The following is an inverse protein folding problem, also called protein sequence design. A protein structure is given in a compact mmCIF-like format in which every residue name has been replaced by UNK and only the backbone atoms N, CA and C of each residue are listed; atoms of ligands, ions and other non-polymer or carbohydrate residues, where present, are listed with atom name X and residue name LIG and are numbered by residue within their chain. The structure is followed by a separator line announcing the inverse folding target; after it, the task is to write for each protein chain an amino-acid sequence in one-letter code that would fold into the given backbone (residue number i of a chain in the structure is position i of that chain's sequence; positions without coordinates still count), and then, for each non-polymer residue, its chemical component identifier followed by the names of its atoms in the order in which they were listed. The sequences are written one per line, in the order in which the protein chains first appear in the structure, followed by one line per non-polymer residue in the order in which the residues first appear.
data_IF_584323055728
#
_entry.id   IF_584323055728
#
_cell.length_a   1.000
_cell.length_b   1.000
_cell.length_c   1.000
_cell.angle_alpha   90.00
_cell.angle_beta   90.00
_cell.angle_gamma   90.00
#
_symmetry.space_group_name_H-M   'P 1'
#
loop_
_entity.id
_entity.type
_entity.pdbx_description
1 polymer ?
#
# COMPACT_ATOMS: atom_id res chain seq x y z
N UNK A 1 39.70 3.46 5.25
CA UNK A 1 38.70 4.28 4.27
C UNK A 1 37.73 4.02 5.34
N UNK A 2 36.53 5.52 5.73
CA UNK A 2 36.32 5.94 6.52
C UNK A 2 34.76 5.02 6.29
N UNK A 3 34.23 4.18 7.34
CA UNK A 3 32.18 3.89 7.09
C UNK A 3 31.60 4.06 6.59
N UNK A 4 31.71 5.70 7.21
CA UNK A 4 30.65 6.45 6.86
C UNK A 4 30.69 7.15 5.53
N UNK A 5 31.61 6.51 4.53
CA UNK A 5 32.12 7.10 3.03
C UNK A 5 31.65 5.90 1.96
N UNK A 6 31.71 4.67 2.96
CA UNK A 6 31.39 3.68 2.14
C UNK A 6 29.72 3.32 2.57
N UNK A 7 29.31 3.72 3.32
CA UNK A 7 27.55 3.78 3.71
C UNK A 7 27.15 4.74 2.67
N UNK A 8 27.64 5.91 2.95
CA UNK A 8 27.19 7.36 1.48
C UNK A 8 26.81 6.49 0.37
N UNK A 9 28.31 5.84 -0.30
CA UNK A 9 28.40 5.70 -1.57
C UNK A 9 27.52 4.32 -1.93
N UNK A 10 27.09 3.60 -1.26
CA UNK A 10 26.04 2.78 -0.94
C UNK A 10 24.93 2.99 -1.85
N UNK A 11 24.40 4.10 0.08
CA UNK A 11 23.18 4.66 -0.24
C UNK A 11 22.47 5.43 -1.54
N UNK A 12 23.73 6.22 -2.26
CA UNK A 12 23.61 6.25 -3.69
C UNK A 12 23.33 5.95 -4.64
N UNK A 13 24.27 4.69 -4.73
CA UNK A 13 23.91 3.42 -5.86
C UNK A 13 22.74 2.41 -5.47
N UNK A 14 22.06 2.73 -4.24
CA UNK A 14 20.99 2.34 -4.19
C UNK A 14 19.65 2.81 -4.94
N UNK A 15 19.82 4.34 -4.33
CA UNK A 15 18.68 5.43 -4.39
C UNK A 15 18.81 5.30 -6.12
N UNK A 16 19.68 5.71 -6.98
CA UNK A 16 20.03 5.49 -8.06
C UNK A 16 19.30 4.43 -8.86
N UNK A 17 19.23 2.77 -8.29
CA UNK A 17 19.27 1.55 -8.92
C UNK A 17 17.89 1.52 -8.62
N UNK A 18 17.39 1.52 -7.66
CA UNK A 18 15.58 1.64 -7.16
C UNK A 18 14.82 2.41 -7.97
N UNK A 19 15.36 3.81 -8.12
CA UNK A 19 14.43 4.75 -8.80
C UNK A 19 14.49 3.98 -10.14
N UNK A 20 15.39 3.55 -11.06
CA UNK A 20 16.05 2.70 -12.28
C UNK A 20 14.84 1.59 -12.42
N UNK A 21 14.54 0.34 -11.33
CA UNK A 21 14.10 -0.70 -10.85
C UNK A 21 12.61 -0.25 -11.12
N UNK A 22 12.01 0.95 -10.42
CA UNK A 22 10.75 1.16 -10.21
C UNK A 22 9.86 1.31 -11.59
N UNK A 23 10.50 1.93 -12.50
CA UNK A 23 9.94 2.59 -14.24
C UNK A 23 10.12 0.93 -14.69
N UNK A 24 11.33 0.01 -14.65
CA UNK A 24 11.75 -1.10 -15.77
C UNK A 24 10.69 -2.14 -14.85
N UNK A 25 10.49 -2.36 -13.48
CA UNK A 25 9.55 -3.27 -12.78
C UNK A 25 8.63 -3.74 -13.00
N UNK A 26 7.52 -2.40 -13.67
CA UNK A 26 6.28 -2.14 -13.82
C UNK A 26 5.71 -3.41 -14.49
N UNK A 27 6.56 -4.31 -15.19
CA UNK A 27 6.38 -5.45 -16.07
C UNK A 27 6.60 -6.81 -15.61
N UNK A 28 7.50 -7.16 -14.27
CA UNK A 28 7.72 -8.28 -13.51
C UNK A 28 6.86 -8.48 -12.47
N UNK A 29 6.12 -8.90 -12.08
CA UNK A 29 5.16 -9.03 -10.87
C UNK A 29 4.86 -10.47 -10.62
N UNK A 30 5.28 -10.55 -9.35
CA UNK A 30 4.96 -11.72 -9.20
C UNK A 30 3.94 -12.07 -7.89
N UNK A 31 2.51 -13.15 -8.11
CA UNK A 31 1.68 -13.12 -7.22
C UNK A 31 1.95 -14.08 -6.04
N UNK A 32 1.37 -13.70 -5.15
CA UNK A 32 1.38 -14.74 -3.92
C UNK A 32 -0.18 -14.73 -3.23
N UNK A 33 -0.36 -16.24 -2.89
CA UNK A 33 -1.83 -16.51 -2.18
C UNK A 33 -2.37 -15.68 -1.26
N UNK A 34 -3.53 -15.38 -0.96
CA UNK A 34 -4.13 -14.74 0.22
C UNK A 34 -4.72 -15.75 1.19
N UNK A 35 -3.32 -16.69 2.42
CA UNK A 35 -4.47 -17.51 2.77
C UNK A 35 -4.49 -16.78 4.36
N UNK A 36 -4.50 -15.33 5.00
CA UNK A 36 -4.06 -15.19 6.15
C UNK A 36 -5.35 -13.92 6.07
N UNK A 37 -6.39 -13.56 5.26
CA UNK A 37 -7.34 -12.45 5.06
C UNK A 37 -7.33 -11.69 6.06
N UNK A 38 -8.22 -12.28 7.57
CA UNK A 38 -8.70 -11.30 8.31
C UNK A 38 -8.06 -10.36 9.08
N UNK A 39 -7.02 -11.12 10.14
CA UNK A 39 -6.36 -10.28 10.62
C UNK A 39 -5.22 -9.43 10.12
N UNK A 40 -4.78 -9.53 8.55
CA UNK A 40 -4.06 -8.81 7.98
C UNK A 40 -5.29 -7.86 7.45
N UNK A 41 -6.07 -7.43 7.25
CA UNK A 41 -7.26 -6.76 6.86
C UNK A 41 -7.26 -5.49 8.17
N UNK A 42 -7.33 -5.77 8.89
CA UNK A 42 -7.82 -5.20 10.55
C UNK A 42 -6.22 -4.82 10.28
N UNK A 43 -5.31 -4.80 10.28
CA UNK A 43 -3.49 -4.54 10.41
C UNK A 43 -3.81 -3.35 9.26
N UNK A 44 -4.04 -3.82 7.45
CA UNK A 44 -3.86 -2.92 6.97
C UNK A 44 -5.03 -1.77 7.26
N UNK A 45 -6.08 -1.90 7.74
CA UNK A 45 -7.04 -0.95 8.25
C UNK A 45 -6.48 0.12 9.20
N UNK A 46 -5.83 -0.86 10.28
CA UNK A 46 -5.01 -0.09 11.34
C UNK A 46 -4.09 0.95 10.74
N UNK A 47 -3.37 0.41 9.79
CA UNK A 47 -2.21 1.12 9.08
C UNK A 47 -2.95 2.46 8.41
N UNK A 48 -3.78 2.45 7.37
CA UNK A 48 -5.16 3.11 6.70
C UNK A 48 -4.79 4.24 7.69
N UNK A 49 -5.51 4.32 9.04
CA UNK A 49 -5.69 5.14 9.81
C UNK A 49 -4.17 6.23 10.18
N UNK A 50 -3.55 5.72 10.31
CA UNK A 50 -2.03 6.13 10.88
C UNK A 50 -0.91 6.63 9.87
N UNK A 51 -1.29 6.41 8.40
CA UNK A 51 -1.13 6.79 7.53
C UNK A 51 -1.61 8.90 7.23
N UNK A 52 -2.40 9.30 7.93
CA UNK A 52 -2.81 10.16 7.68
C UNK A 52 -3.46 11.08 6.64
N UNK A 53 -3.50 12.22 6.68
CA UNK A 53 -5.04 12.56 5.86
C UNK A 53 -4.03 12.72 3.98
N UNK A 54 -2.49 13.17 4.13
CA UNK A 54 -2.17 13.55 2.84
C UNK A 54 -2.26 12.46 2.29
N UNK A 55 -2.30 11.72 0.73
CA UNK A 55 -2.16 10.91 -0.16
C UNK A 55 -1.10 10.27 -0.37
N UNK A 56 0.19 10.63 -0.48
CA UNK A 56 1.62 10.78 -0.47
C UNK A 56 1.60 9.74 0.67
N UNK A 57 1.50 9.97 1.61
CA UNK A 57 2.00 9.34 3.11
C UNK A 57 1.74 7.99 3.42
N UNK A 58 2.13 7.05 4.13
CA UNK A 58 2.24 5.42 4.22
C UNK A 58 2.42 5.37 5.73
N UNK A 59 1.87 4.26 6.20
CA UNK A 59 2.47 3.71 7.38
C UNK A 59 2.27 2.26 7.15
N UNK A 60 2.64 1.32 8.37
CA UNK A 60 2.88 0.38 8.59
C UNK A 60 2.60 -0.17 10.32
N UNK A 61 1.48 -1.18 11.08
CA UNK A 61 1.15 -1.43 11.61
C UNK A 61 1.41 -2.65 12.14
N UNK A 62 1.60 -3.17 13.56
CA UNK A 62 2.07 -4.15 13.96
C UNK A 62 1.47 -4.28 15.24
N UNK A 63 0.55 -5.35 16.22
CA UNK A 63 -0.64 -5.50 17.10
C UNK A 63 0.39 -6.45 17.67
N UNK A 64 0.66 -6.12 18.90
CA UNK A 64 1.33 -6.80 20.63
C UNK A 64 0.07 -6.75 21.28
N UNK A 65 -0.10 -7.79 21.53
CA UNK A 65 -1.80 -8.78 22.59
C UNK A 65 -0.97 -9.29 23.55
N UNK A 66 -1.27 -8.96 24.89
CA UNK A 66 -0.65 -9.30 25.94
C UNK A 66 -2.24 -9.19 26.92
N UNK A 67 -2.21 -10.15 28.46
CA UNK A 67 -3.21 -9.69 29.11
C UNK A 67 -3.10 -8.51 29.92
N UNK A 68 -4.39 -7.91 29.70
CA UNK A 68 -4.41 -6.60 30.23
C UNK A 68 -4.08 -5.33 29.60
N UNK A 69 -2.72 -5.85 28.36
CA UNK A 69 -2.79 -4.13 27.44
C UNK A 69 -2.43 -4.76 25.87
N UNK A 70 -3.14 -3.91 25.14
CA UNK A 70 -2.70 -4.06 23.47
C UNK A 70 -1.59 -2.98 23.24
N UNK A 71 -0.53 -2.82 22.52
CA UNK A 71 0.20 -2.51 22.03
C UNK A 71 0.28 -2.39 20.55
N UNK A 72 -0.40 -1.06 19.60
CA UNK A 72 -0.51 -0.52 18.40
C UNK A 72 1.17 -0.21 18.49
N UNK A 73 2.03 -0.64 17.29
CA UNK A 73 3.01 -0.43 17.21
C UNK A 73 2.96 0.17 15.90
N UNK A 74 3.57 1.45 15.54
CA UNK A 74 3.35 2.55 14.64
C UNK A 74 4.79 2.85 13.64
N UNK A 75 4.49 2.44 12.71
CA UNK A 75 5.99 3.29 11.65
C UNK A 75 5.25 4.09 11.04
N UNK A 76 5.83 5.58 10.54
CA UNK A 76 5.11 6.01 9.40
C UNK A 76 6.14 7.02 8.49
N UNK A 77 5.84 7.25 7.27
CA UNK A 77 6.89 7.38 6.37
C UNK A 77 8.42 8.32 6.70
N UNK A 78 7.90 9.48 7.60
CA UNK A 78 9.03 10.29 8.17
C UNK A 78 9.88 10.21 9.33
N UNK A 79 9.38 8.66 9.60
CA UNK A 79 10.30 8.19 11.08
C UNK A 79 9.52 8.67 12.14
N UNK A 80 9.83 9.88 12.65
CA UNK A 80 9.15 10.52 13.62
C UNK A 80 7.78 10.80 13.32
N UNK A 81 7.21 10.64 14.39
CA UNK A 81 5.48 10.74 14.46
C UNK A 81 5.32 12.51 14.67
N UNK A 82 4.61 13.37 13.81
CA UNK A 82 4.36 14.56 13.51
C UNK A 82 3.21 14.93 14.80
N UNK A 83 3.47 15.93 15.42
CA UNK A 83 1.83 16.25 16.00
C UNK A 83 0.55 16.26 15.40
N UNK A 84 0.37 16.11 14.21
CA UNK A 84 -0.47 15.64 13.56
C UNK A 84 -0.92 13.93 14.00
N UNK A 85 -0.06 13.47 13.26
CA UNK A 85 -0.37 11.99 13.58
C UNK A 85 -0.20 11.08 14.95
N UNK A 86 -0.04 12.31 16.22
CA UNK A 86 -0.01 11.85 17.47
C UNK A 86 -2.01 12.23 17.92
N UNK A 87 -2.36 13.29 17.20
CA UNK A 87 -3.67 14.00 17.70
C UNK A 87 -4.61 13.07 16.56
N UNK A 88 -4.25 12.26 15.62
CA UNK A 88 -5.02 11.19 15.18
C UNK A 88 -4.76 9.70 15.69
N UNK A 89 -4.01 9.52 16.70
CA UNK A 89 -3.78 8.46 17.81
C UNK A 89 -4.58 8.68 18.56
N UNK A 90 -4.67 9.67 19.13
CA UNK A 90 -5.25 10.15 20.66
C UNK A 90 -6.81 10.32 20.33
N UNK A 91 -7.53 10.57 18.82
CA UNK A 91 -8.52 10.56 18.27
C UNK A 91 -8.92 9.21 17.94
N UNK A 92 -8.17 8.17 17.34
CA UNK A 92 -8.49 6.86 17.29
C UNK A 92 -8.96 6.11 18.92
N UNK A 93 -7.78 6.40 20.24
CA UNK A 93 -8.05 6.04 21.23
C UNK A 93 -9.08 6.44 21.87
N UNK A 94 -9.71 7.87 21.34
CA UNK A 94 -11.12 7.84 21.75
C UNK A 94 -12.39 7.45 21.25
N UNK A 95 -12.14 7.10 19.80
CA UNK A 95 -13.24 6.40 19.01
C UNK A 95 -13.47 4.99 19.99
N UNK A 96 -12.24 4.24 20.06
CA UNK A 96 -11.89 2.61 20.41
C UNK A 96 -12.98 2.80 22.24
N UNK A 97 -12.57 4.28 23.11
CA UNK A 97 -13.12 4.14 24.26
C UNK A 97 -14.59 4.24 23.85
N UNK A 98 -15.03 4.74 22.96
CA UNK A 98 -16.62 4.75 22.87
C UNK A 98 -17.10 3.40 22.11
N UNK A 99 -16.29 3.02 21.13
CA UNK A 99 -16.68 1.68 20.59
C UNK A 99 -16.51 0.70 21.77
N UNK A 100 -15.89 0.85 23.17
CA UNK A 100 -16.30 -0.08 23.65
C UNK A 100 -17.72 0.02 24.79
N UNK A 101 -17.84 1.34 24.69
CA UNK A 101 -19.46 1.48 25.66
C UNK A 101 -20.74 1.02 24.79
N UNK A 102 -20.55 0.65 23.22
CA UNK A 102 -21.69 -0.46 22.62
C UNK A 102 -21.46 -1.92 23.55
N UNK A 103 -22.93 -2.34 23.67
CA UNK A 103 -22.81 -3.93 23.75
C UNK A 103 -21.80 -4.59 22.79
N UNK A 104 -21.50 -5.57 23.30
CA UNK A 104 -21.06 -6.38 22.56
C UNK A 104 -21.38 -7.12 21.26
N UNK A 105 -22.84 -7.14 21.18
CA UNK A 105 -23.30 -7.51 19.88
C UNK A 105 -23.71 -6.66 18.75
N UNK A 106 -23.59 -5.45 18.98
CA UNK A 106 -24.07 -4.10 18.22
C UNK A 106 -22.63 -3.75 17.19
N UNK A 107 -22.02 -4.66 16.71
CA UNK A 107 -21.35 -4.32 15.81
C UNK A 107 -21.54 -3.70 14.27
N UNK A 108 -23.00 -2.97 14.30
CA UNK A 108 -23.39 -2.19 13.31
C UNK A 108 -23.14 -0.63 14.23
N UNK A 109 -23.41 -0.77 14.88
CA UNK A 109 -22.84 1.50 15.77
C UNK A 109 -21.32 1.27 16.11
N UNK A 110 -20.70 0.00 16.32
CA UNK A 110 -19.23 0.15 16.40
C UNK A 110 -18.84 0.46 15.18
N UNK A 111 -19.27 -0.13 14.05
CA UNK A 111 -18.79 0.06 12.52
C UNK A 111 -18.99 1.36 11.72
N UNK A 112 -20.49 1.55 12.44
CA UNK A 112 -20.71 3.51 11.85
C UNK A 112 -19.94 4.13 12.60
N UNK A 113 -19.31 4.02 13.48
CA UNK A 113 -18.62 5.05 14.29
C UNK A 113 -17.14 5.00 13.74
N UNK A 114 -16.19 4.02 13.61
CA UNK A 114 -15.29 4.26 13.05
C UNK A 114 -15.45 4.31 11.73
N UNK A 115 -16.53 4.65 10.73
CA UNK A 115 -16.44 5.28 9.21
C UNK A 115 -16.74 7.03 9.77
N UNK A 116 -17.53 7.24 10.84
CA UNK A 116 -17.27 8.49 11.17
C UNK A 116 -16.23 9.00 11.30
N UNK A 117 -15.22 8.44 12.14
CA UNK A 117 -13.92 8.22 12.62
C UNK A 117 -13.25 8.82 11.40
N UNK A 118 -13.16 7.87 10.11
CA UNK A 118 -12.78 8.03 9.14
C UNK A 118 -12.91 9.20 8.46
N UNK A 119 -14.23 9.61 8.33
CA UNK A 119 -14.43 10.80 7.27
C UNK A 119 -13.74 11.38 7.73
N UNK A 120 -13.64 11.89 9.26
CA UNK A 120 -13.39 13.29 10.09
C UNK A 120 -11.60 13.15 10.16
N UNK A 121 -10.71 12.12 9.48
CA UNK A 121 -9.77 12.09 9.82
C UNK A 121 -8.66 12.12 8.34
N UNK A 122 -9.63 11.42 7.71
CA UNK A 122 -8.94 11.06 6.21
C UNK A 122 -9.74 11.37 4.80
N UNK A 123 -10.59 12.50 4.57
CA UNK A 123 -11.55 13.27 3.72
C UNK A 123 -10.69 13.16 2.60
N UNK A 124 -9.95 13.86 2.68
CA UNK A 124 -8.63 14.35 1.26
C UNK A 124 -7.95 13.20 1.00
N UNK A 125 -7.80 11.82 1.32
CA UNK A 125 -6.94 10.47 1.27
C UNK A 125 -8.43 9.77 0.53
N UNK A 126 -9.13 9.67 1.19
CA UNK A 126 -10.28 9.07 0.38
C UNK A 126 -10.82 9.43 -1.06
N UNK A 127 -11.20 11.05 -1.26
CA UNK A 127 -10.91 11.60 -2.48
C UNK A 127 -9.88 11.43 -3.31
N UNK A 128 -8.75 11.38 -3.09
CA UNK A 128 -7.62 11.24 -3.87
C UNK A 128 -7.45 9.60 -4.04
N UNK A 129 -8.03 8.44 -3.15
CA UNK A 129 -8.23 7.18 -3.61
C UNK A 129 -9.42 7.03 -4.60
N UNK A 130 -10.74 7.78 -4.98
CA UNK A 130 -11.25 7.70 -6.00
C UNK A 130 -10.64 8.26 -7.13
N UNK A 131 -10.39 9.41 -6.74
CA UNK A 131 -9.61 10.06 -7.96
C UNK A 131 -8.56 8.98 -8.97
N UNK A 132 -7.89 8.48 -8.25
CA UNK A 132 -7.09 7.71 -8.58
C UNK A 132 -7.03 6.58 -9.39
N UNK A 133 -8.67 5.82 -9.04
CA UNK A 133 -9.22 4.89 -9.85
C UNK A 133 -9.55 5.43 -10.78
N UNK A 134 -10.40 6.65 -11.25
CA UNK A 134 -10.59 7.28 -12.28
C UNK A 134 -9.29 7.68 -13.22
N UNK A 135 -8.63 7.72 -13.00
CA UNK A 135 -7.12 8.16 -13.45
C UNK A 135 -6.52 7.00 -13.95
N UNK A 136 -6.88 6.11 -13.22
CA UNK A 136 -5.93 5.07 -14.16
C UNK A 136 -5.71 4.91 -15.12
N UNK A 137 -3.95 4.58 -15.79
CA UNK A 137 -3.75 4.68 -17.16
C UNK A 137 -4.36 3.95 -18.09
N UNK A 138 -4.67 4.71 -19.19
CA UNK A 138 -5.46 3.18 -20.32
C UNK A 138 -4.59 3.53 -21.30
N UNK A 139 -5.07 1.99 -22.33
CA UNK A 139 -3.72 1.66 -23.06
C UNK A 139 -4.32 2.77 -24.88
N UNK A 140 -5.42 3.55 -24.80
CA UNK A 140 -5.42 4.16 -25.99
C UNK A 140 -5.88 6.00 -24.93
N UNK A 141 -5.03 6.85 -25.60
CA UNK A 141 -5.69 8.45 -25.11
C UNK A 141 -7.39 8.94 -25.79
N UNK A 142 -7.73 7.97 -26.38
CA UNK A 142 -9.37 8.43 -27.13
C UNK A 142 -10.56 7.70 -26.68
N UNK A 143 -9.97 6.78 -25.81
CA UNK A 143 -11.13 5.94 -24.99
C UNK A 143 -10.73 6.25 -23.43
N UNK A 144 -12.14 6.81 -22.63
CA UNK A 144 -12.68 6.97 -21.13
C UNK A 144 -12.02 5.16 -20.80
N UNK A 145 -11.73 4.95 -18.92
CA UNK A 145 -11.70 4.42 -18.47
C UNK A 145 -12.90 3.39 -18.68
N UNK A 146 -13.65 3.70 -18.27
CA UNK A 146 -15.23 3.02 -18.55
C UNK A 146 -15.15 2.00 -19.57
N UNK A 147 -15.61 3.29 -20.79
CA UNK A 147 -15.87 2.19 -22.07
C UNK A 147 -14.33 1.71 -22.46
N UNK A 148 -12.81 1.83 -21.74
CA UNK A 148 -12.54 0.36 -22.04
C UNK A 148 -12.39 -0.87 -21.18
N UNK A 149 -13.08 -0.51 -20.12
CA UNK A 149 -13.92 -1.61 -19.07
C UNK A 149 -14.82 -2.25 -19.65
N UNK A 150 -15.90 -1.55 -19.47
CA UNK A 150 -16.78 -2.17 -20.97
C UNK A 150 -16.94 -2.90 -21.64
N UNK A 151 -15.98 -2.60 -22.89
CA UNK A 151 -15.61 -3.15 -23.78
C UNK A 151 -14.94 -4.55 -23.22
N UNK A 152 -14.39 -5.07 -22.27
CA UNK A 152 -13.38 -6.13 -21.54
C UNK A 152 -14.66 -6.88 -20.83
N UNK A 153 -15.40 -6.22 -20.48
CA UNK A 153 -16.57 -7.06 -19.74
C UNK A 153 -17.30 -7.56 -21.10
N UNK A 154 -17.81 -6.95 -21.95
CA UNK A 154 -18.44 -7.49 -23.56
C UNK A 154 -17.47 -8.82 -23.93
N UNK A 155 -16.14 -8.60 -24.37
CA UNK A 155 -15.22 -9.78 -24.14
C UNK A 155 -15.47 -10.89 -23.17
N UNK A 156 -15.48 -10.81 -22.09
CA UNK A 156 -15.00 -11.44 -21.22
C UNK A 156 -16.49 -12.19 -21.05
N UNK A 157 -17.67 -11.52 -21.34
CA UNK A 157 -19.08 -12.25 -21.72
C UNK A 157 -19.22 -13.17 -22.90
N UNK A 158 -18.99 -12.48 -23.77
CA UNK A 158 -18.77 -13.38 -25.21
C UNK A 158 -17.41 -14.60 -24.96
N UNK A 159 -16.71 -14.65 -24.41
CA UNK A 159 -15.98 -16.09 -24.00
C UNK A 159 -16.63 -16.75 -22.84
N UNK A 160 -17.89 -16.67 -22.84
CA UNK A 160 -18.68 -17.88 -21.75
C UNK A 160 -18.13 -16.95 -20.48
N UNK A 161 -17.87 -16.29 -20.29
CA UNK A 161 -17.59 -15.57 -19.22
C UNK A 161 -18.63 -15.29 -18.08
N UNK A 162 -18.56 -16.18 -16.81
CA UNK A 162 -19.78 -15.97 -16.03
C UNK A 162 -19.36 -15.50 -14.68
N UNK A 163 -20.13 -14.75 -13.73
CA UNK A 163 -19.93 -13.80 -12.85
C UNK A 163 -20.64 -14.94 -11.95
N UNK A 164 -20.03 -15.14 -10.53
CA UNK A 164 -20.01 -16.09 -9.69
C UNK A 164 -19.45 -15.56 -8.06
N UNK A 165 -18.56 -14.63 -8.15
CA UNK A 165 -18.71 -13.97 -6.84
C UNK A 165 -19.72 -13.53 -6.16
N UNK A 166 -19.69 -14.09 -5.08
CA UNK A 166 -20.80 -13.77 -3.78
C UNK A 166 -21.13 -12.75 -3.58
N UNK A 167 -20.33 -11.48 -3.61
CA UNK A 167 -19.92 -9.75 -3.46
C UNK A 167 -21.37 -9.10 -4.98
N UNK A 168 -20.77 -9.88 -6.13
CA UNK A 168 -21.90 -9.69 -6.89
C UNK A 168 -23.26 -9.73 -6.96
N UNK A 169 -23.22 -11.21 -6.74
CA UNK A 169 -25.08 -12.17 -6.79
C UNK A 169 -25.28 -11.64 -5.69
N UNK A 170 -25.09 -10.99 -4.35
CA UNK A 170 -25.68 -10.63 -3.27
C UNK A 170 -26.45 -8.99 -3.96
N UNK A 171 -25.57 -8.20 -4.55
CA UNK A 171 -25.65 -6.81 -5.26
C UNK A 171 -26.62 -7.50 -6.34
N UNK A 172 -26.39 -7.89 -7.20
CA UNK A 172 -27.79 -8.49 -8.55
C UNK A 172 -28.79 -9.11 -7.60
N UNK A 173 -29.09 -9.34 -6.73
CA UNK A 173 -30.44 -9.83 -6.12
C UNK A 173 -30.83 -8.79 -4.90
N UNK A 174 -30.04 -8.06 -4.61
CA UNK A 174 -30.47 -6.57 -4.08
C UNK A 174 -31.34 -5.28 -5.08
N UNK A 175 -30.40 -5.55 -6.24
CA UNK A 175 -30.91 -4.40 -7.73
C UNK A 175 -32.21 -5.15 -8.05
N UNK A 176 -32.07 -6.64 -8.69
CA UNK A 176 -32.55 -6.89 -9.69
C UNK A 176 -34.34 -7.70 -8.77
N UNK A 177 -33.45 -8.20 -7.91
CA UNK A 177 -34.68 -9.39 -7.28
C UNK A 177 -33.99 -10.75 -7.66
N UNK A 178 -32.62 -10.91 -8.52
CA UNK A 178 -32.19 -12.22 -8.66
C UNK A 178 -31.08 -12.04 -8.64
N UNK A 179 -29.72 -13.45 -9.12
CA UNK A 179 -28.48 -13.80 -9.12
C UNK A 179 -28.12 -13.37 -10.40
N UNK A 180 -28.71 -13.85 -11.76
CA UNK A 180 -28.44 -13.62 -13.15
C UNK A 180 -28.03 -12.84 -13.67
N UNK A 181 -27.81 -11.42 -13.07
CA UNK A 181 -27.44 -10.03 -13.39
C UNK A 181 -26.41 -9.81 -13.63
N UNK A 182 -25.70 -10.67 -12.42
CA UNK A 182 -23.91 -10.23 -12.27
C UNK A 182 -22.92 -9.21 -13.27
N UNK A 183 -23.53 -9.20 -14.73
CA UNK A 183 -21.98 -8.91 -15.71
C UNK A 183 -23.13 -7.20 -15.64
N UNK A 184 -24.59 -7.39 -15.84
CA UNK A 184 -24.88 -5.82 -15.32
C UNK A 184 -24.74 -5.34 -14.55
N UNK A 185 -24.66 -5.53 -13.49
CA UNK A 185 -24.23 -5.06 -11.94
C UNK A 185 -22.82 -4.56 -12.07
N UNK A 186 -21.77 -5.52 -12.61
CA UNK A 186 -20.38 -4.84 -12.72
C UNK A 186 -20.54 -3.43 -13.62
N UNK A 187 -21.58 -3.59 -14.65
CA UNK A 187 -21.25 -1.98 -15.65
C UNK A 187 -22.08 -1.01 -14.81
N UNK A 188 -22.51 -1.19 -14.18
CA UNK A 188 -23.63 -0.44 -13.20
C UNK A 188 -22.65 0.41 -12.23
N UNK A 189 -21.73 -1.11 -11.52
CA UNK A 189 -20.72 -0.12 -10.95
C UNK A 189 -19.56 0.44 -10.95
N UNK A 190 -19.33 -0.04 -12.11
CA UNK A 190 -18.35 0.72 -13.00
C UNK A 190 -18.69 1.82 -13.43
N UNK A 191 -20.01 2.22 -13.67
CA UNK A 191 -20.48 3.40 -14.47
C UNK A 191 -20.41 4.31 -13.03
N UNK A 192 -20.92 3.95 -11.89
CA UNK A 192 -21.02 4.91 -10.67
C UNK A 192 -19.47 5.17 -10.54
N UNK A 193 -18.70 4.03 -10.39
CA UNK A 193 -16.93 4.70 -9.83
C UNK A 193 -16.44 5.64 -10.44
N UNK A 194 -16.13 5.20 -12.03
CA UNK A 194 -15.60 6.02 -13.33
C UNK A 194 -16.45 7.53 -13.38
N UNK A 195 -17.86 7.38 -13.67
CA UNK A 195 -18.70 8.88 -14.16
C UNK A 195 -19.20 8.99 -12.89
N UNK A 196 -19.97 8.55 -12.25
CA UNK A 196 -20.79 9.20 -11.22
C UNK A 196 -20.02 8.89 -9.97
N UNK A 197 -18.54 9.12 -9.47
CA UNK A 197 -18.45 8.63 -8.34
C UNK A 197 -18.61 9.88 -6.88
N UNK A 198 -19.21 9.40 -6.26
CA UNK A 198 -19.32 10.25 -4.75
C UNK A 198 -18.60 11.51 -4.67
N UNK A 199 -18.61 12.60 -4.54
CA UNK A 199 -17.23 14.04 -3.93
C UNK A 199 -17.55 13.38 -2.37
N UNK A 200 -16.39 13.41 -1.70
CA UNK A 200 -16.32 13.67 -0.02
C UNK A 200 -15.29 14.84 -0.06
N UNK A 201 -16.62 15.69 0.24
CA UNK A 201 -15.94 16.91 0.50
C UNK A 201 -14.89 17.17 1.83
N UNK A 202 -14.48 17.61 2.15
CA UNK A 202 -13.49 18.23 3.54
C UNK A 202 -14.70 18.84 4.95
N UNK A 203 -15.01 17.63 5.51
CA UNK A 203 -16.60 17.95 6.11
C UNK A 203 -15.86 19.13 7.26
N UNK A 204 -16.38 19.87 7.06
CA UNK A 204 -16.34 20.90 8.44
C UNK A 204 -16.53 20.06 9.88
N UNK A 205 -15.38 20.24 10.92
CA UNK A 205 -16.08 19.77 12.12
C UNK A 205 -16.82 20.22 12.65
N UNK A 206 -17.98 19.17 13.32
CA UNK A 206 -19.29 19.49 13.32
C UNK A 206 -20.68 19.74 12.22
N UNK A 207 -20.23 19.41 11.07
CA UNK A 207 -20.94 19.62 10.32
C UNK A 207 -22.45 18.53 10.55
N UNK A 208 -23.52 19.16 10.08
CA UNK A 208 -24.58 18.34 9.64
C UNK A 208 -24.75 17.12 8.49
N UNK A 209 -23.46 17.37 7.50
CA UNK A 209 -23.29 16.48 6.51
C UNK A 209 -23.31 14.97 6.74
N UNK A 210 -22.81 14.60 8.14
CA UNK A 210 -21.55 13.62 8.09
C UNK A 210 -23.02 12.07 7.83
N UNK A 211 -24.03 11.75 7.94
CA UNK A 211 -24.75 10.58 7.25
C UNK A 211 -24.80 10.89 6.35
N UNK A 212 -25.06 12.01 5.45
CA UNK A 212 -24.94 11.87 3.60
C UNK A 212 -23.88 11.29 3.28
N UNK A 213 -22.61 11.93 3.86
CA UNK A 213 -21.12 11.53 3.50
C UNK A 213 -20.90 9.77 3.56
N UNK A 214 -21.56 9.83 5.08
CA UNK A 214 -21.17 7.98 5.22
C UNK A 214 -21.57 6.94 4.38
N UNK A 215 -23.04 7.56 4.03
CA UNK A 215 -24.22 6.71 3.10
C UNK A 215 -23.26 6.78 1.70
N UNK A 216 -22.56 8.15 1.53
CA UNK A 216 -21.64 8.19 -0.04
C UNK A 216 -20.65 7.37 0.42
N UNK A 217 -19.61 7.49 1.25
CA UNK A 217 -18.22 6.26 1.77
C UNK A 217 -18.88 4.71 1.88
N UNK A 218 -19.73 4.37 2.21
CA UNK A 218 -20.48 3.18 2.77
C UNK A 218 -20.88 2.63 0.84
N UNK A 219 -21.40 3.69 -0.15
CA UNK A 219 -21.90 3.07 -1.52
C UNK A 219 -20.73 2.73 -2.10
N UNK A 220 -19.53 4.02 -2.18
CA UNK A 220 -18.48 3.77 -3.15
C UNK A 220 -17.65 2.45 -2.62
N UNK A 221 -17.45 2.55 -1.41
CA UNK A 221 -16.62 1.68 -0.87
C UNK A 221 -16.96 0.22 -0.98
N UNK A 222 -18.31 -0.12 -0.91
CA UNK A 222 -19.27 -1.36 -1.64
C UNK A 222 -19.68 -1.71 -2.78
N UNK A 223 -19.41 -0.48 -3.62
CA UNK A 223 -19.28 -0.97 -5.26
C UNK A 223 -17.69 -0.87 -5.57
N UNK A 224 -16.95 -0.87 -4.62
CA UNK A 224 -15.38 -0.90 -4.95
C UNK A 224 -14.82 -2.41 -4.87
N UNK A 225 -15.86 -2.94 -3.80
CA UNK A 225 -15.48 -4.28 -2.91
C UNK A 225 -16.21 -5.55 -4.10
N UNK A 226 -17.20 -5.21 -4.81
CA UNK A 226 -18.18 -5.94 -5.32
C UNK A 226 -17.29 -5.85 -6.82
N UNK A 227 -17.03 -4.61 -7.48
CA UNK A 227 -16.02 -4.86 -8.37
C UNK A 227 -14.17 -5.81 -7.72
N UNK A 228 -14.37 -5.45 -6.76
CA UNK A 228 -12.81 -5.58 -6.51
C UNK A 228 -12.48 -7.25 -6.50
N UNK A 229 -13.67 -7.95 -6.18
CA UNK A 229 -13.64 -9.25 -5.71
C UNK A 229 -14.53 -10.02 -6.72
N UNK A 230 -15.42 -9.57 -7.63
CA UNK A 230 -15.70 -10.13 -9.08
C UNK A 230 -14.78 -10.91 -10.00
N UNK A 231 -15.36 -12.15 -10.57
CA UNK A 231 -14.45 -13.15 -11.56
C UNK A 231 -14.44 -12.03 -12.36
N UNK A 232 -14.66 -11.27 -13.15
CA UNK A 232 -14.36 -10.24 -14.17
C UNK A 232 -12.73 -9.50 -13.50
N UNK A 233 -12.95 -8.86 -12.49
CA UNK A 233 -11.62 -8.57 -12.00
C UNK A 233 -10.39 -9.83 -11.76
N UNK A 234 -11.17 -10.92 -11.36
CA UNK A 234 -10.15 -11.59 -11.95
C UNK A 234 -9.10 -11.93 -13.01
N UNK A 235 -9.99 -11.82 -13.90
CA UNK A 235 -9.86 -11.77 -15.59
C UNK A 235 -9.13 -10.85 -15.73
N UNK A 236 -9.43 -9.93 -15.41
CA UNK A 236 -8.48 -8.72 -15.64
C UNK A 236 -7.09 -8.74 -15.18
N UNK A 237 -6.82 -9.55 -13.68
CA UNK A 237 -5.36 -9.09 -13.34
C UNK A 237 -4.28 -10.08 -14.02
N UNK A 238 -4.81 -10.44 -15.41
CA UNK A 238 -4.10 -10.51 -16.59
C UNK A 238 -3.25 -9.81 -17.19
N UNK A 239 -3.61 -8.31 -16.74
CA UNK A 239 -2.88 -7.54 -17.82
C UNK A 239 -2.43 -6.21 -16.77
N UNK A 240 -1.36 -5.72 -17.00
CA UNK A 240 -0.53 -4.96 -16.24
C UNK A 240 -1.27 -3.58 -15.71
N UNK A 241 -1.83 -3.15 -16.41
CA UNK A 241 -3.22 -1.93 -16.15
C UNK A 241 -3.99 -2.25 -15.27
N UNK A 242 -4.92 -3.36 -15.32
CA UNK A 242 -6.02 -4.43 -14.63
C UNK A 242 -5.44 -4.52 -13.45
N UNK A 243 -4.06 -4.73 -12.67
CA UNK A 243 -3.49 -4.71 -11.75
C UNK A 243 -3.57 -3.67 -10.60
N UNK A 244 -3.13 -2.39 -11.21
CA UNK A 244 -3.17 -1.46 -10.40
C UNK A 244 -4.67 -0.49 -10.14
N UNK A 245 -5.40 -1.16 -10.92
CA UNK A 245 -7.16 -0.87 -10.82
C UNK A 245 -7.70 -1.39 -9.57
N UNK A 246 -7.30 -3.08 -9.89
CA UNK A 246 -8.12 -3.84 -8.50
C UNK A 246 -7.42 -3.72 -7.35
N UNK A 247 -6.00 -2.92 -7.32
CA UNK A 247 -5.26 -2.98 -6.24
C UNK A 247 -5.64 -1.63 -5.36
N UNK A 248 -6.17 -0.56 -6.53
CA UNK A 248 -6.80 0.89 -6.42
C UNK A 248 -8.45 0.59 -5.55
N UNK A 249 -9.05 -0.50 -6.33
CA UNK A 249 -10.48 -1.27 -5.52
C UNK A 249 -10.35 -1.79 -4.65
N UNK A 250 -9.40 -2.87 -4.28
CA UNK A 250 -9.24 -2.98 -2.99
C UNK A 250 -8.94 -2.17 -1.77
N UNK A 251 -7.99 -1.37 -1.87
CA UNK A 251 -7.89 0.03 -0.77
C UNK A 251 -8.73 0.61 -0.71
N UNK A 252 -9.61 1.11 -1.75
CA UNK A 252 -10.60 1.77 -1.63
C UNK A 252 -11.97 1.31 -0.64
N UNK A 253 -12.03 -0.39 -1.24
CA UNK A 253 -12.80 -1.05 -0.11
C UNK A 253 -12.79 -1.21 1.40
N UNK A 254 -10.79 -1.12 1.41
CA UNK A 254 -10.39 -1.90 2.87
C UNK A 254 -11.24 -0.45 4.13
N UNK A 255 -11.88 0.70 3.37
CA UNK A 255 -12.23 1.89 4.53
C UNK A 255 -13.02 1.20 5.10
N UNK A 256 -14.37 0.85 4.39
CA UNK A 256 -15.87 0.19 4.70
C UNK A 256 -15.27 -1.39 5.56
N UNK A 257 -14.82 -2.33 4.87
CA UNK A 257 -14.56 -3.57 4.97
C UNK A 257 -13.66 -3.73 5.90
N UNK A 258 -13.00 -2.96 5.91
CA UNK A 258 -11.59 -2.67 7.40
C UNK A 258 -12.61 -2.21 8.74
N UNK A 259 -13.25 -1.15 8.36
CA UNK A 259 -13.46 -1.04 9.41
C UNK A 259 -14.78 -2.18 9.97
N UNK A 260 -15.90 -2.42 8.98
CA UNK A 260 -16.55 -3.39 9.27
C UNK A 260 -15.65 -4.59 10.16
N UNK A 261 -14.70 -5.04 9.84
CA UNK A 261 -13.43 -6.32 10.06
C UNK A 261 -13.79 -6.38 11.20
N UNK A 262 -12.86 -4.87 11.44
CA UNK A 262 -12.03 -4.32 13.00
C UNK A 262 -13.49 -4.12 13.88
N UNK A 263 -14.39 -3.69 14.05
CA UNK A 263 -15.66 -3.61 14.65
C UNK A 263 -15.82 -5.44 15.11
N UNK A 264 -16.24 -5.67 13.68
CA UNK A 264 -16.78 -7.37 14.29
C UNK A 264 -16.18 -8.60 14.83
N UNK A 265 -15.06 -8.06 14.64
CA UNK A 265 -13.69 -9.12 14.84
C UNK A 265 -12.82 -8.12 15.60
N UNK A 266 -11.90 -7.57 15.55
CA UNK A 266 -10.80 -7.37 15.94
C UNK A 266 -11.24 -6.70 17.89
N UNK A 267 -12.62 -5.56 17.89
CA UNK A 267 -13.33 -5.28 19.62
C UNK A 267 -13.36 -6.34 20.00
N UNK A 268 -13.67 -7.54 19.61
CA UNK A 268 -14.18 -8.49 20.45
C UNK A 268 -12.63 -9.37 21.09
N UNK A 269 -11.79 -9.48 20.26
CA UNK A 269 -10.63 -9.73 20.68
C UNK A 269 -9.91 -8.92 21.02
N UNK A 270 -10.13 -7.46 21.50
CA UNK A 270 -9.44 -6.51 22.27
C UNK A 270 -10.07 -6.78 23.70
N UNK A 271 -10.97 -6.76 23.54
CA UNK A 271 -12.50 -7.13 24.69
C UNK A 271 -11.89 -8.11 25.84
N UNK A 272 -11.66 -9.53 24.83
CA UNK A 272 -10.98 -10.37 25.87
C UNK A 272 -9.71 -10.42 26.29
N UNK A 273 -8.85 -9.63 25.70
CA UNK A 273 -6.98 -9.49 25.73
C UNK A 273 -7.13 -8.74 26.96
N UNK A 274 -7.93 -7.30 26.96
CA UNK A 274 -8.35 -6.57 27.88
C UNK A 274 -8.36 -6.92 29.58
N UNK A 275 -9.46 -7.67 29.77
CA UNK A 275 -10.26 -8.37 30.68
C UNK A 275 -11.06 -6.79 31.24
N UNK A 276 -11.64 -7.35 32.25
CA UNK A 276 -12.64 -5.94 32.89
C UNK A 276 -11.92 -5.67 33.35
N UNK A 277 -11.01 -5.41 33.94
CA UNK A 277 -10.33 -4.43 34.87
C UNK A 277 -9.89 -3.42 33.98
N UNK A 278 -9.07 -3.69 33.29
CA UNK A 278 -8.05 -2.86 32.20
C UNK A 278 -9.23 -2.49 31.17
N UNK A 279 -9.77 -3.23 30.60
CA UNK A 279 -10.74 -2.50 29.48
C UNK A 279 -11.67 -1.43 30.61
N UNK A 280 -12.42 -1.39 31.55
CA UNK A 280 -12.90 -0.65 32.85
C UNK A 280 -11.77 0.93 32.73
N UNK A 281 -10.68 0.23 33.00
CA UNK A 281 -9.84 1.39 33.26
C UNK A 281 -9.73 2.59 32.08
N UNK A 282 -9.56 1.64 30.71
CA UNK A 282 -9.10 1.97 29.93
C UNK A 282 -10.75 2.96 28.84
N UNK A 283 -11.36 2.49 29.03
CA UNK A 283 -13.16 3.34 28.44
C UNK A 283 -12.84 5.07 29.99
N UNK A 284 -12.56 4.52 31.07
CA UNK A 284 -12.56 5.75 32.05
C UNK A 284 -11.54 6.67 31.49
N UNK A 285 -10.35 6.40 30.71
CA UNK A 285 -9.14 7.48 30.46
C UNK A 285 -8.55 7.44 31.55
N UNK A 286 -8.36 6.08 32.28
CA UNK A 286 -7.13 6.60 33.96
C UNK A 286 -6.18 5.41 33.57
N UNK A 287 -5.61 5.54 32.17
CA UNK A 287 -4.47 4.63 31.78
C UNK A 287 -4.63 2.98 31.29
N UNK A 288 -3.82 2.68 31.22
CA UNK A 288 -4.05 0.68 31.03
C UNK A 288 -4.58 0.55 29.45
N UNK A 289 -4.86 -1.14 29.31
CA UNK A 289 -5.51 -0.87 28.18
C UNK A 289 -4.26 -0.87 26.56
N UNK A 290 -5.23 -0.17 25.95
CA UNK A 290 -4.69 0.15 24.30
C UNK A 290 -3.48 1.05 24.66
N UNK A 291 -2.66 1.08 24.10
CA UNK A 291 -1.50 2.04 23.81
C UNK A 291 -0.69 1.99 22.26
N UNK A 292 -0.59 3.55 22.27
CA UNK A 292 0.17 3.16 20.44
C UNK A 292 1.72 3.74 20.88
N UNK A 293 2.33 2.59 20.28
CA UNK A 293 4.25 3.25 19.91
C UNK A 293 4.63 3.24 19.11
N UNK A 294 5.32 4.68 19.16
CA UNK A 294 5.98 4.71 17.62
C UNK A 294 6.92 4.46 17.35
N UNK A 295 7.45 3.41 16.17
CA UNK A 295 8.22 3.23 16.08
C UNK A 295 9.37 4.04 15.83
N UNK A 296 9.23 4.64 15.16
CA UNK A 296 10.07 6.37 15.17
C UNK A 296 10.30 7.30 16.28
N UNK A 297 9.64 6.81 17.84
CA UNK A 297 10.40 7.75 18.93
C UNK A 297 11.57 6.67 19.29
N UNK A 298 11.51 5.50 19.46
CA UNK A 298 12.84 4.54 19.77
C UNK A 298 13.46 3.95 19.11
N UNK A 299 13.46 3.87 17.41
CA UNK A 299 14.42 3.84 16.69
C UNK A 299 16.10 4.28 16.93
N UNK A 300 16.48 3.74 17.25
CA UNK A 300 18.04 4.10 17.34
C UNK A 300 18.77 3.79 15.72
N UNK A 301 18.03 3.63 14.83
CA UNK A 301 18.73 4.03 13.81
C UNK A 301 19.09 5.72 13.96
N UNK A 302 20.58 5.73 13.37
CA UNK A 302 20.75 6.77 13.50
C UNK A 302 20.20 7.80 12.74
N UNK A 303 19.60 8.93 13.42
CA UNK A 303 19.09 10.36 12.37
C UNK A 303 20.67 10.36 11.76
N UNK A 304 20.92 9.43 11.41
CA UNK A 304 21.72 9.59 9.86
C UNK A 304 21.18 11.12 9.41
N UNK A 305 21.91 12.32 9.93
CA UNK A 305 21.96 13.24 9.09
C UNK A 305 21.64 13.03 8.09
N UNK A 306 20.85 12.22 7.06
CA UNK A 306 20.91 11.40 5.59
C UNK A 306 21.81 13.04 5.11
N UNK A 307 22.84 12.95 4.55
CA UNK A 307 23.79 13.99 4.26
C UNK A 307 22.69 14.17 2.87
N UNK A 308 22.27 15.75 3.02
CA UNK A 308 21.46 15.52 1.72
C UNK A 308 22.45 15.37 0.43
N UNK A 309 21.81 14.20 -0.17
CA UNK A 309 21.94 13.38 -0.99
C UNK A 309 21.47 14.34 -2.04
N UNK A 310 22.87 15.09 -2.46
CA UNK A 310 22.74 16.02 -3.21
C UNK A 310 23.13 15.23 -4.88
N UNK A 311 21.89 14.49 -5.31
CA UNK A 311 23.22 13.89 -6.93
C UNK A 311 23.44 14.89 -7.87
N UNK A 312 24.59 14.57 -7.63
CA UNK A 312 26.39 15.22 -8.26
C UNK A 312 25.87 15.02 -10.02
N UNK A 313 25.01 14.34 -9.92
CA UNK A 313 24.61 13.53 -11.44
C UNK A 313 23.23 14.12 -11.96
N UNK A 314 22.87 14.89 -13.04
CA UNK A 314 21.36 14.54 -13.80
C UNK A 314 21.06 13.16 -14.19
N UNK A 315 19.54 12.75 -13.90
CA UNK A 315 19.65 11.38 -14.18
C UNK A 315 20.08 10.77 -15.49
N UNK A 316 19.92 11.68 -16.18
CA UNK A 316 20.55 11.42 -17.77
C UNK A 316 22.01 10.88 -17.84
N UNK A 317 22.88 11.76 -16.77
CA UNK A 317 24.31 10.96 -16.55
C UNK A 317 24.43 9.84 -15.69
N UNK A 318 23.45 9.72 -14.86
CA UNK A 318 23.11 8.45 -14.35
C UNK A 318 23.09 7.57 -15.15
N UNK A 319 22.40 7.33 -16.23
CA UNK A 319 21.85 6.55 -16.63
C UNK A 319 22.85 6.18 -18.31
N UNK A 320 23.59 7.36 -18.12
CA UNK A 320 25.02 7.66 -19.10
C UNK A 320 25.75 6.30 -18.82
N UNK A 321 26.55 6.97 -17.12
CA UNK A 321 27.33 6.08 -16.50
C UNK A 321 26.81 4.35 -16.73
N UNK A 322 25.34 4.26 -16.34
CA UNK A 322 25.17 2.91 -16.48
C UNK A 322 25.48 1.74 -17.62
N UNK A 323 25.02 2.98 -18.56
CA UNK A 323 25.19 2.60 -19.83
C UNK A 323 26.70 2.40 -20.29
N UNK A 324 27.37 3.46 -19.99
CA UNK A 324 29.04 3.26 -20.40
C UNK A 324 29.28 2.06 -19.49
N UNK A 325 29.28 1.74 -18.49
CA UNK A 325 29.53 0.67 -17.35
C UNK A 325 29.42 -0.62 -17.92
N UNK A 326 28.16 -1.31 -18.86
CA UNK A 326 28.10 -2.24 -19.79
C UNK A 326 28.06 -2.02 -20.77
N UNK A 327 28.78 -2.86 -21.69
CA UNK A 327 28.96 -2.79 -23.47
C UNK A 327 27.72 -3.06 -23.87
N UNK A 328 26.36 -4.12 -23.13
CA UNK A 328 25.08 -4.49 -23.76
C UNK A 328 24.42 -3.34 -23.28
N UNK A 329 24.58 -2.45 -22.70
CA UNK A 329 23.41 -1.51 -22.41
C UNK A 329 23.69 -0.01 -23.38
N UNK A 330 24.94 -0.25 -24.03
CA UNK A 330 25.00 0.62 -24.41
C UNK A 330 24.39 1.04 -26.16
N UNK A 331 23.72 -0.29 -26.26
CA UNK A 331 22.72 0.18 -27.59
C UNK A 331 21.44 1.05 -27.20
N UNK A 332 20.72 0.33 -25.61
CA UNK A 332 19.48 0.70 -25.89
C UNK A 332 19.61 2.15 -25.15
N UNK A 333 20.53 2.84 -25.26
CA UNK A 333 20.23 4.32 -24.91
C UNK A 333 19.26 5.23 -25.73
N UNK A 334 18.47 4.63 -27.09
CA UNK A 334 17.78 5.22 -27.86
C UNK A 334 16.43 4.80 -27.52
N UNK A 335 16.53 3.29 -26.51
CA UNK A 335 14.77 2.92 -26.63
C UNK A 335 14.10 4.30 -25.80
N UNK A 336 12.76 4.03 -25.90
CA UNK A 336 11.44 4.48 -25.40
C UNK A 336 11.35 5.02 -24.30
N UNK A 337 11.27 3.51 -23.58
CA UNK A 337 11.34 2.97 -22.83
C UNK A 337 12.37 3.77 -21.66
N UNK A 338 13.47 4.24 -21.61
CA UNK A 338 14.50 4.39 -21.05
C UNK A 338 14.66 6.57 -21.04
N UNK A 339 14.02 6.49 -22.63
CA UNK A 339 14.32 8.20 -22.56
C UNK A 339 12.67 8.68 -21.79
N UNK A 340 11.71 7.81 -21.72
CA UNK A 340 10.58 8.07 -20.08
C UNK A 340 11.13 8.39 -18.96
N UNK A 341 11.81 7.03 -18.31
CA UNK A 341 12.82 7.25 -17.09
C UNK A 341 13.30 8.72 -16.92
N UNK A 342 14.67 9.55 -17.78
CA UNK A 342 14.88 10.83 -17.75
C UNK A 342 13.99 11.64 -17.33
N UNK A 343 12.73 11.28 -18.44
CA UNK A 343 11.78 12.27 -18.30
C UNK A 343 10.58 12.21 -17.21
N UNK A 344 10.43 11.20 -16.02
CA UNK A 344 10.01 10.87 -15.03
C UNK A 344 10.30 11.28 -13.64
N UNK A 345 11.66 11.48 -13.80
CA UNK A 345 12.75 11.95 -12.58
C UNK A 345 12.88 13.30 -12.47
N UNK A 346 11.85 13.86 -11.77
CA UNK A 346 11.54 15.63 -11.66
C UNK A 346 12.98 15.64 -10.63
N UNK A 347 14.04 15.45 -10.64
CA UNK A 347 15.34 15.98 -9.56
C UNK A 347 15.86 16.50 -10.56
N UNK A 348 16.30 18.01 -10.43
CA UNK A 348 17.36 18.31 -10.93
C UNK A 348 18.68 18.12 -10.39
N UNK A 349 19.75 18.65 -10.79
CA UNK A 349 21.26 18.44 -10.91
C UNK A 349 21.19 19.23 -9.24
N UNK A 350 21.69 18.68 -8.55
CA UNK A 350 21.75 19.53 -7.10
C UNK A 350 20.96 19.57 -5.98
N UNK A 351 19.79 18.73 -6.22
CA UNK A 351 18.12 19.14 -5.55
C UNK A 351 19.03 17.73 -4.77
N UNK A 352 18.41 17.93 -3.23
CA UNK A 352 18.65 16.77 -2.20
C UNK A 352 17.77 16.13 -2.20
N UNK A 353 18.12 14.71 -1.65
CA UNK A 353 17.14 13.43 -1.33
C UNK A 353 17.73 13.57 0.15
N UNK A 354 16.82 12.99 0.85
CA UNK A 354 17.16 12.74 2.47
C UNK A 354 16.24 11.33 2.39
N UNK A 355 17.41 9.96 2.07
CA UNK A 355 16.56 8.88 1.84
C UNK A 355 16.09 8.61 3.36
N UNK A 356 14.69 8.16 3.18
CA UNK A 356 14.48 7.56 4.28
C UNK A 356 13.97 5.76 4.02
N UNK A 357 14.11 5.45 5.76
CA UNK A 357 13.50 3.85 5.92
C UNK A 357 12.18 3.90 5.19
N UNK A 358 11.70 2.81 4.81
CA UNK A 358 10.18 2.74 4.87
C UNK A 358 9.55 2.23 5.88
N UNK A 359 8.51 2.71 6.11
CA UNK A 359 7.58 2.92 7.68
C UNK A 359 7.88 0.87 7.33
N UNK A 360 7.71 -0.21 7.09
CA UNK A 360 7.70 -1.22 6.75
C UNK A 360 8.81 -2.16 7.62
N UNK A 361 10.35 -1.44 7.18
CA UNK A 361 11.54 -1.63 7.73
C UNK A 361 11.72 -0.85 9.14
N UNK A 362 11.45 0.06 9.46
CA UNK A 362 10.98 0.80 10.65
C UNK A 362 10.53 0.00 11.31
N UNK A 363 9.47 -0.37 11.18
CA UNK A 363 8.91 -1.47 11.76
C UNK A 363 9.44 -2.37 12.17
N UNK A 364 9.85 -3.35 11.27
CA UNK A 364 10.72 -4.40 11.66
C UNK A 364 11.64 -4.20 12.88
N UNK A 365 13.00 -3.15 12.07
CA UNK A 365 13.95 -2.82 13.13
C UNK A 365 13.55 -2.56 14.55
N UNK A 366 12.43 -1.99 14.35
CA UNK A 366 11.74 -1.29 15.77
C UNK A 366 11.68 -2.58 16.56
N UNK A 367 10.74 -3.64 15.93
CA UNK A 367 10.12 -4.44 16.90
C UNK A 367 11.71 -5.58 17.11
N UNK A 368 12.33 -5.83 16.27
CA UNK A 368 13.74 -6.31 16.49
C UNK A 368 14.53 -6.08 17.72
N UNK A 369 14.56 -4.72 17.80
CA UNK A 369 15.41 -4.11 18.90
C UNK A 369 14.50 -4.14 19.88
N UNK A 370 13.61 -4.66 20.11
CA UNK A 370 12.48 -4.59 20.92
C UNK A 370 12.22 -6.06 21.20
N UNK A 371 12.79 -7.19 20.95
CA UNK A 371 12.74 -8.56 20.87
C UNK A 371 10.89 -8.65 20.82
N UNK A 372 10.50 -8.06 19.74
CA UNK A 372 8.95 -8.55 20.18
C UNK A 372 8.76 -9.38 18.67
N UNK A 373 8.68 -10.56 19.14
CA UNK A 373 8.22 -11.41 18.20
C UNK A 373 7.22 -11.58 17.19
N UNK A 374 6.99 -11.02 15.60
CA UNK A 374 6.05 -11.50 15.08
C UNK A 374 5.75 -12.63 14.00
N UNK A 375 4.16 -12.76 14.37
CA UNK A 375 4.13 -13.96 14.00
C UNK A 375 3.78 -13.49 12.17
N UNK A 376 3.59 -14.90 11.37
CA UNK A 376 3.37 -14.20 10.23
C UNK A 376 1.93 -13.93 9.64
N UNK A 377 2.08 -12.66 8.63
CA UNK A 377 1.46 -11.69 8.24
C UNK A 377 0.69 -10.81 9.61
N UNK A 378 1.20 -10.38 10.88
CA UNK A 378 1.36 -9.54 11.76
C UNK A 378 1.54 -8.17 11.37
N UNK A 379 2.15 -7.68 10.16
CA UNK A 379 2.21 -6.39 9.59
C UNK A 379 1.09 -6.00 8.75
N UNK A 380 0.75 -4.90 9.29
CA UNK A 380 -0.43 -4.49 8.02
C UNK A 380 -0.02 -2.99 7.32
N UNK A 381 0.11 -3.03 5.93
CA UNK A 381 0.64 -1.52 5.08
C UNK A 381 -0.56 -1.30 4.66
N UNK A 382 -0.57 0.19 4.56
CA UNK A 382 -1.21 1.01 3.40
C UNK A 382 -1.13 1.08 2.36
N UNK A 383 -0.35 0.62 1.82
CA UNK A 383 0.32 0.16 0.03
C UNK A 383 1.19 -1.35 0.21
N UNK A 384 1.01 -1.67 -0.95
CA UNK A 384 1.95 -3.27 -1.01
C UNK A 384 3.05 -3.19 -0.50
N UNK A 385 4.01 -3.43 -0.18
CA UNK A 385 5.21 -3.39 0.23
C UNK A 385 6.36 -3.47 -0.79
N UNK A 386 7.45 -2.45 -1.02
CA UNK A 386 8.36 -2.06 -1.99
C UNK A 386 9.00 -3.97 -2.27
N UNK A 387 9.51 -3.90 -2.80
CA UNK A 387 10.47 -5.31 -3.51
C UNK A 387 11.49 -5.49 -2.58
N UNK A 388 12.28 -4.68 -2.41
CA UNK A 388 13.57 -4.15 -1.24
C UNK A 388 13.09 -4.67 -0.14
N UNK A 389 12.15 -3.81 0.15
CA UNK A 389 11.35 -4.43 1.64
C UNK A 389 11.08 -5.89 1.93
N UNK A 390 10.52 -6.66 0.74
CA UNK A 390 10.31 -7.42 1.17
C UNK A 390 11.29 -8.55 1.07
N UNK A 391 12.27 -8.21 0.23
CA UNK A 391 13.43 -8.72 0.52
C UNK A 391 14.27 -8.47 1.30
N UNK A 392 14.30 -7.48 2.43
CA UNK A 392 14.77 -7.26 3.33
C UNK A 392 14.65 -7.96 4.47
N UNK A 393 12.99 -8.25 4.29
CA UNK A 393 12.36 -9.10 5.65
C UNK A 393 12.97 -10.41 5.10
N UNK A 394 13.13 -10.97 3.90
CA UNK A 394 13.46 -12.48 4.28
C UNK A 394 15.27 -13.20 4.37
N UNK A 395 16.26 -11.73 4.07
CA UNK A 395 17.11 -12.04 4.75
C UNK A 395 17.63 -11.70 6.20
N UNK A 396 16.35 -10.93 7.02
CA UNK A 396 16.54 -10.83 7.98
C UNK A 396 15.76 -12.41 8.90
N UNK A 397 15.18 -12.95 7.95
CA UNK A 397 14.33 -14.03 8.83
C UNK A 397 15.55 -15.23 8.72
N UNK A 398 15.95 -15.38 10.03
CA UNK A 398 16.33 -16.90 10.67
C UNK A 398 15.73 -18.39 9.77
N UNK A 399 16.54 -18.95 9.34
CA UNK A 399 16.28 -20.14 8.75
C UNK A 399 15.37 -21.13 10.04
N UNK A 400 15.98 -21.00 11.34
CA UNK A 400 15.55 -21.60 12.72
C UNK A 400 14.25 -21.37 13.32
N UNK A 401 13.71 -19.67 13.17
CA UNK A 401 12.57 -19.59 13.68
C UNK A 401 11.23 -19.66 13.06
N UNK A 402 10.73 -20.35 13.74
CA UNK A 402 9.46 -20.88 13.46
C UNK A 402 8.23 -19.28 12.92
N UNK A 403 8.89 -18.34 13.55
CA UNK A 403 8.00 -16.90 13.47
C UNK A 403 7.95 -15.93 12.21
N UNK A 404 8.31 -16.66 11.10
CA UNK A 404 8.69 -15.69 9.63
C UNK A 404 7.78 -14.22 9.71
N UNK A 405 8.07 -13.42 9.02
CA UNK A 405 7.74 -11.97 8.99
C UNK A 405 7.28 -11.98 7.32
N UNK A 406 5.89 -11.68 7.35
CA UNK A 406 5.57 -11.43 6.29
C UNK A 406 4.33 -10.34 5.72
N UNK A 407 4.26 -9.46 4.61
CA UNK A 407 3.33 -8.81 4.35
C UNK A 407 2.25 -8.81 2.83
N UNK A 408 1.34 -8.40 3.68
CA UNK A 408 0.23 -7.55 2.33
C UNK A 408 0.48 -8.53 1.04
N UNK A 409 1.03 -7.27 0.21
CA UNK A 409 1.07 -7.98 -1.27
C UNK A 409 2.31 -6.90 -1.04
N UNK A 410 3.59 -7.66 -2.37
CA UNK A 410 4.84 -6.83 -2.75
C UNK A 410 4.11 -5.75 -4.13
N UNK A 411 4.27 -4.23 -3.62
CA UNK A 411 4.09 -3.43 -4.94
C UNK A 411 4.73 -3.61 -5.67
N UNK A 412 5.88 -4.62 -6.17
CA UNK A 412 6.97 -4.76 -6.71
C UNK A 412 7.66 -3.86 -7.56
N UNK A 413 7.61 -2.41 -6.72
CA UNK A 413 7.90 -1.45 -6.95
C UNK A 413 9.00 -1.43 -5.99
N UNK A 414 10.12 -0.25 -6.62
CA UNK A 414 11.60 -0.15 -5.56
C UNK A 414 11.09 1.97 -5.30
N UNK A 415 11.12 2.17 -4.39
CA UNK A 415 10.76 3.56 -3.85
C UNK A 415 11.92 4.17 -3.86
N UNK A 416 11.80 5.41 -4.35
CA UNK A 416 12.97 6.41 -4.71
C UNK A 416 13.90 6.76 -3.39
N UNK A 417 13.47 7.02 -2.63
CA UNK A 417 13.78 7.84 -1.01
C UNK A 417 14.28 6.09 0.11
N UNK A 418 14.41 5.02 -0.69
CA UNK A 418 15.25 4.24 0.42
C UNK A 418 16.22 4.12 1.38
N UNK A 419 15.91 4.56 2.57
CA UNK A 419 17.47 4.22 3.02
C UNK A 419 17.90 2.79 3.42
N UNK A 420 19.41 2.54 2.72
CA UNK A 420 19.61 1.20 3.08
C UNK A 420 20.12 1.07 4.66
N UNK A 421 19.43 -0.09 5.15
CA UNK A 421 19.89 -0.25 7.07
C UNK A 421 21.05 -0.56 6.88
N UNK A 422 21.94 -0.44 7.89
CA UNK A 422 23.68 -0.24 8.32
C UNK A 422 23.54 -1.53 8.82
N UNK A 423 23.40 -2.80 8.33
CA UNK A 423 22.85 -3.99 8.78
C UNK A 423 23.63 -5.25 7.65
N UNK A 424 24.37 -5.70 7.77
CA UNK A 424 24.79 -7.13 7.01
C UNK A 424 23.68 -7.90 5.77
N UNK A 425 22.44 -7.72 6.12
CA UNK A 425 20.97 -7.84 5.37
C UNK A 425 20.91 -6.86 4.30
N UNK A 426 21.21 -5.46 4.84
CA UNK A 426 20.55 -4.07 4.16
C UNK A 426 21.92 -4.51 2.86
N UNK A 427 23.24 -4.15 2.90
CA UNK A 427 24.21 -4.58 2.46
C UNK A 427 23.91 -5.56 1.35
N UNK A 428 23.99 -6.59 1.33
CA UNK A 428 23.33 -7.88 0.51
C UNK A 428 22.05 -7.30 -0.44
N UNK A 429 21.04 -6.34 0.27
CA UNK A 429 19.83 -6.10 -0.57
C UNK A 429 20.42 -5.47 -1.80
N UNK A 430 21.17 -4.21 -1.31
CA UNK A 430 22.18 -3.22 -1.81
C UNK A 430 22.57 -3.76 -3.35
N UNK A 431 23.17 -5.41 -3.30
CA UNK A 431 24.05 -5.83 -4.21
C UNK A 431 22.57 -6.36 -5.35
N UNK A 432 21.93 -6.97 -4.47
CA UNK A 432 21.11 -7.97 -5.28
C UNK A 432 20.22 -6.87 -6.23
N UNK A 433 19.65 -5.73 -5.85
CA UNK A 433 18.92 -4.94 -6.62
C UNK A 433 20.08 -4.18 -7.69
N UNK A 434 21.27 -3.84 -7.45
CA UNK A 434 22.12 -3.47 -8.81
C UNK A 434 22.19 -4.79 -9.52
N UNK A 435 21.99 -6.13 -9.12
CA UNK A 435 22.15 -7.31 -10.54
C UNK A 435 20.40 -7.33 -10.84
N UNK A 436 20.15 -7.08 -10.13
CA UNK A 436 18.57 -7.31 -10.56
C UNK A 436 18.28 -6.03 -11.91
N UNK A 437 18.72 -5.55 -11.40
CA UNK A 437 18.83 -3.95 -12.17
C UNK A 437 19.51 -4.41 -13.73
N UNK A 438 20.47 -5.09 -13.32
CA UNK A 438 21.20 -5.06 -14.93
C UNK A 438 20.94 -6.44 -15.83
N UNK A 439 20.30 -7.07 -15.10
CA UNK A 439 19.64 -8.36 -15.46
C UNK A 439 18.13 -7.80 -16.33
N UNK A 440 17.30 -6.92 -15.32
CA UNK A 440 16.22 -6.36 -16.45
C UNK A 440 16.54 -5.43 -17.69
N UNK A 441 17.74 -4.66 -17.46
CA UNK A 441 18.28 -4.27 -18.73
C UNK A 441 18.89 -4.54 -19.87
N UNK A 442 19.65 -5.90 -19.15
CA UNK A 442 20.01 -7.56 -20.80
C UNK A 442 18.65 -8.13 -21.12
N UNK A 443 17.71 -8.10 -20.30
CA UNK A 443 16.55 -8.65 -20.94
C UNK A 443 15.73 -7.82 -21.58
N UNK A 444 15.52 -6.25 -21.61
CA UNK A 444 15.27 -5.49 -22.56
C UNK A 444 16.08 -5.22 -24.18
N UNK A 445 17.28 -5.02 -23.72
CA UNK A 445 18.13 -5.39 -24.65
C UNK A 445 17.62 -7.01 -25.98
N UNK A 446 18.10 -7.89 -24.96
CA UNK A 446 17.71 -9.01 -25.69
C UNK A 446 16.09 -9.01 -26.27
N UNK A 447 15.38 -8.61 -26.10
CA UNK A 447 13.64 -8.24 -26.59
C UNK A 447 14.00 -7.20 -27.66
N UNK A 448 15.05 -5.92 -27.36
CA UNK A 448 14.62 -4.82 -28.79
C UNK A 448 15.54 -5.39 -29.60
N UNK A 449 16.40 -6.45 -29.75
CA UNK A 449 17.09 -7.42 -30.67
C UNK A 449 15.82 -7.83 -31.46
N UNK A 450 15.69 -8.91 -30.62
CA UNK A 450 14.55 -9.94 -31.60
C UNK A 450 13.74 -9.08 -32.65
N UNK A 451 13.26 -7.57 -31.55
CA UNK A 451 12.07 -6.99 -32.15
C UNK A 451 12.74 -5.95 -33.22
N UNK A 452 13.53 -5.48 -33.45
CA UNK A 452 14.43 -4.98 -34.67
C UNK A 452 15.00 -6.29 -35.74
N UNK A 453 14.89 -7.22 -35.06
CA UNK A 453 15.60 -8.45 -36.42
C UNK A 453 13.86 -9.11 -36.70
N UNK A 454 12.85 -8.73 -36.49
CA UNK A 454 11.49 -8.62 -36.89
C UNK A 454 10.92 -7.70 -37.28
N UNK A 455 12.09 -6.37 -37.23
CA UNK A 455 11.18 -5.02 -38.61
C UNK A 455 12.56 -5.15 -39.89
N UNK A 456 13.23 -6.05 -39.86
CA UNK A 456 14.03 -6.50 -40.92
C UNK A 456 13.43 -7.31 -41.82
N UNK A 457 12.54 -8.17 -41.24
CA UNK A 457 11.68 -9.10 -42.10
C UNK A 457 10.40 -9.12 -41.99
N UNK A 458 9.82 -8.30 -42.01
CA UNK A 458 9.07 -7.56 -42.47
C UNK A 458 8.82 -6.43 -43.28
#
# INVERSE_FOLDING_TARGET
MDASSEIDHYQRTVINHLSLLDHLSAKLRYDHEPSHRRTRGILDWLALIFAGNDPSNVAATCLQVEPGEITLHVAVKNGTPTRRDRETADRFLTTLRDAFAFPESDDAGRHALFLHFLLRTLPRRIQFDIDQIISTSRPSPQQDLFGYLEELLSQWESRKGKETSPACLDYSEQEYGDREHGASVLKTCLEILLRNPPRIEDLPEGGANDDRDITALRAICQIADVVARSDFCKFLLTGPVSQTFARRLRRLALYNTGAYTFAAHAMKTFHRALGSTALSQFVRGRGGGVIVRWAGDTLQVPKLHAKLSRYTLPPTACLQLLLNSSHQLRNLHKHPLLQSVSQAWNVQAGDAVVPLLHCEVQLIIHLTQHDIKAQDGCIGTTKGVCWACWRYMQLCQSPTDSAGWSFTETSAKATRNWLVPPTAEGFAIAEEVKQKLAGMLKEISEKSEKNQAWLYLA
#
